data_IF_258301461435
#
_entry.id   IF_258301461435
#
_cell.length_a   1.000
_cell.length_b   1.000
_cell.length_c   1.000
_cell.angle_alpha   90.00
_cell.angle_beta   90.00
_cell.angle_gamma   90.00
#
_symmetry.space_group_name_H-M   'P 1'
#
loop_
_entity.id
_entity.type
_entity.pdbx_description
1 polymer ?
#
# COMPACT_ATOMS: atom_id res chain seq x y z
N UNK A 1 -10.26 10.50 -29.55
CA UNK A 1 -8.40 10.19 -29.12
C UNK A 1 -8.08 9.35 -30.25
N UNK A 2 -7.23 9.82 -30.94
CA UNK A 2 -6.44 9.04 -31.75
C UNK A 2 -5.19 8.65 -31.37
N UNK A 3 -5.28 8.52 -29.84
CA UNK A 3 -3.76 7.96 -29.54
C UNK A 3 -3.55 6.58 -29.27
N UNK A 4 -2.14 6.04 -29.99
CA UNK A 4 -2.13 4.90 -30.32
C UNK A 4 -1.74 3.87 -29.25
N UNK A 5 -3.01 2.49 -30.01
CA UNK A 5 -3.60 1.59 -28.27
C UNK A 5 -2.18 0.74 -27.47
N UNK A 6 -0.53 1.49 -28.16
CA UNK A 6 0.57 1.15 -27.70
C UNK A 6 0.78 1.80 -26.59
N UNK A 7 0.85 2.96 -26.77
CA UNK A 7 1.11 4.09 -25.62
C UNK A 7 -0.16 4.52 -24.70
N UNK A 8 -1.25 4.29 -24.84
CA UNK A 8 -2.51 4.85 -23.84
C UNK A 8 -2.08 3.90 -22.46
N UNK A 9 -1.96 4.77 -21.61
CA UNK A 9 -1.63 4.24 -20.35
C UNK A 9 -3.07 4.50 -19.34
N UNK A 10 -3.73 3.09 -18.78
CA UNK A 10 -4.81 3.50 -18.46
C UNK A 10 -4.64 2.74 -17.03
N UNK A 11 -4.96 2.69 -16.05
CA UNK A 11 -5.15 1.95 -14.28
C UNK A 11 -6.60 2.19 -13.94
N UNK A 12 -7.57 1.01 -14.19
CA UNK A 12 -8.66 0.92 -13.97
C UNK A 12 -8.76 0.76 -12.14
N UNK A 13 -7.74 1.06 -11.69
CA UNK A 13 -7.86 0.26 -9.96
C UNK A 13 -8.74 -0.31 -9.40
N UNK A 14 -9.16 -1.25 -10.42
CA UNK A 14 -9.88 -2.40 -9.67
C UNK A 14 -9.73 -3.45 -8.69
N UNK A 15 -10.38 -3.57 -7.48
CA UNK A 15 -9.83 -4.39 -6.19
C UNK A 15 -10.67 -4.61 -5.56
N UNK A 16 -11.84 -5.69 -5.70
CA UNK A 16 -12.93 -5.73 -5.16
C UNK A 16 -12.39 -6.26 -4.01
N UNK A 17 -12.14 -7.36 -3.88
CA UNK A 17 -11.25 -8.47 -2.76
C UNK A 17 -10.51 -7.32 -1.43
N UNK A 18 -9.28 -6.59 -1.68
CA UNK A 18 -9.30 -6.03 -0.79
C UNK A 18 -10.02 -4.33 -0.41
N UNK A 19 -10.39 -3.94 -1.44
CA UNK A 19 -11.47 -2.89 -0.60
C UNK A 19 -12.57 -3.06 0.21
N UNK A 20 -12.80 -4.43 -0.05
CA UNK A 20 -13.89 -4.64 0.65
C UNK A 20 -13.50 -5.24 2.12
N UNK A 21 -12.06 -5.27 2.74
CA UNK A 21 -11.75 -5.16 4.00
C UNK A 21 -11.75 -3.64 4.86
N UNK A 22 -11.50 -3.00 4.06
CA UNK A 22 -11.59 -1.44 4.53
C UNK A 22 -13.33 -1.32 4.76
N UNK A 23 -14.27 -1.46 4.25
CA UNK A 23 -15.52 -1.54 4.38
C UNK A 23 -16.29 -2.22 5.34
N UNK A 24 -15.95 -3.45 5.36
CA UNK A 24 -17.13 -4.37 5.42
C UNK A 24 -16.94 -6.21 6.43
N UNK A 25 -15.28 -5.61 6.34
CA UNK A 25 -14.78 -6.90 6.91
C UNK A 25 -14.92 -8.17 5.99
N UNK A 26 -15.62 -8.53 4.85
CA UNK A 26 -16.17 -9.67 4.24
C UNK A 26 -15.91 -8.75 2.75
N UNK A 27 -15.60 -9.74 1.76
CA UNK A 27 -15.83 -9.48 0.81
C UNK A 27 -17.24 -9.41 -0.35
N UNK A 28 -17.25 -8.33 -0.38
CA UNK A 28 -18.67 -7.79 -0.60
C UNK A 28 -19.21 -8.57 -2.28
N UNK A 29 -18.32 -9.58 -2.72
CA UNK A 29 -19.20 -9.84 -4.37
C UNK A 29 -20.11 -10.74 -4.67
N UNK A 30 -20.79 -10.96 -2.60
CA UNK A 30 -21.88 -11.78 -3.26
C UNK A 30 -23.10 -10.98 -3.65
N UNK A 31 -23.04 -9.71 -3.31
CA UNK A 31 -24.32 -9.14 -2.86
C UNK A 31 -24.49 -8.09 -4.35
N UNK A 32 -24.40 -8.79 -5.29
CA UNK A 32 -24.80 -7.97 -6.74
C UNK A 32 -24.45 -9.42 -8.02
N UNK A 33 -25.84 -9.29 -8.89
CA UNK A 33 -26.44 -10.12 -9.70
C UNK A 33 -25.47 -10.67 -10.48
N UNK A 34 -24.31 -10.19 -10.97
CA UNK A 34 -23.16 -10.07 -11.64
C UNK A 34 -21.83 -10.18 -10.66
N UNK A 35 -20.91 -11.68 -10.38
CA UNK A 35 -19.65 -11.93 -9.67
C UNK A 35 -19.02 -11.11 -10.68
N UNK A 36 -17.95 -9.95 -9.43
CA UNK A 36 -16.99 -9.34 -9.71
C UNK A 36 -16.05 -9.43 -10.62
N UNK A 37 -16.20 -10.67 -10.72
CA UNK A 37 -14.70 -11.37 -11.68
C UNK A 37 -15.09 -11.56 -12.47
N UNK A 38 -16.22 -11.92 -12.76
CA UNK A 38 -16.90 -11.92 -14.43
C UNK A 38 -16.94 -10.15 -14.93
N UNK A 39 -16.84 -9.18 -14.59
CA UNK A 39 -16.60 -7.97 -14.87
C UNK A 39 -15.03 -7.57 -14.83
N UNK A 40 -14.54 -8.51 -14.44
CA UNK A 40 -13.29 -8.00 -14.39
C UNK A 40 -12.36 -8.83 -15.90
N UNK A 41 -12.98 -10.23 -15.90
CA UNK A 41 -12.48 -10.93 -17.05
C UNK A 41 -12.90 -10.52 -18.31
N UNK A 42 -14.81 -9.90 -18.40
CA UNK A 42 -14.28 -8.88 -19.68
C UNK A 42 -13.95 -8.21 -19.93
N UNK A 43 -13.43 -6.61 -18.92
CA UNK A 43 -12.51 -5.78 -18.69
C UNK A 43 -10.94 -6.48 -19.59
N UNK A 44 -10.74 -7.54 -19.36
CA UNK A 44 -9.41 -7.63 -19.25
C UNK A 44 -9.43 -8.28 -21.30
N UNK A 45 -10.56 -8.78 -21.25
CA UNK A 45 -10.89 -9.08 -22.60
C UNK A 45 -10.79 -8.19 -23.42
N UNK A 46 -11.51 -7.48 -23.43
CA UNK A 46 -11.89 -5.70 -23.84
C UNK A 46 -10.77 -5.05 -24.24
N UNK A 47 -9.92 -5.22 -23.06
CA UNK A 47 -8.07 -4.43 -23.40
C UNK A 47 -7.53 -4.81 -23.82
N UNK A 48 -7.40 -6.36 -24.10
CA UNK A 48 -6.45 -7.10 -24.81
C UNK A 48 -5.18 -6.72 -25.57
N UNK A 49 -6.01 -5.70 -26.84
CA UNK A 49 -4.75 -4.67 -27.32
C UNK A 49 -3.96 -3.56 -26.75
N UNK A 50 -4.53 -3.68 -25.60
CA UNK A 50 -3.84 -2.29 -24.67
C UNK A 50 -2.54 -2.49 -24.08
N UNK A 51 -1.58 -2.99 -24.36
CA UNK A 51 -0.11 -3.36 -23.77
C UNK A 51 -0.61 -2.93 -22.46
N UNK A 52 -0.62 -1.42 -22.24
CA UNK A 52 0.01 -0.78 -20.67
C UNK A 52 -1.06 -0.47 -20.12
N UNK A 53 -2.55 -1.02 -20.45
CA UNK A 53 -3.68 -1.05 -19.48
C UNK A 53 -3.59 -1.98 -18.44
N UNK A 54 -4.01 -1.16 -17.56
CA UNK A 54 -4.29 -2.46 -15.88
C UNK A 54 -5.64 -2.29 -15.83
N UNK A 55 -6.12 -3.25 -15.13
CA UNK A 55 -7.63 -3.49 -14.62
C UNK A 55 -7.17 -3.70 -13.28
N UNK A 56 -6.46 -5.10 -13.16
CA UNK A 56 -6.76 -4.93 -11.57
C UNK A 56 -5.70 -4.27 -10.37
N UNK A 57 -5.71 -3.45 -9.73
CA UNK A 57 -4.78 -2.71 -9.07
C UNK A 57 -4.93 -3.97 -7.32
N UNK A 58 -4.08 -4.68 -7.31
CA UNK A 58 -3.73 -5.19 -5.76
C UNK A 58 -2.67 -4.20 -4.66
N UNK A 59 -3.84 -3.59 -3.35
CA UNK A 59 -3.43 -2.86 -2.74
C UNK A 59 -2.89 -2.94 -1.56
N UNK A 60 -1.36 -3.56 -1.68
CA UNK A 60 -0.84 -3.97 -0.37
C UNK A 60 -1.04 -2.25 0.87
N UNK A 61 -1.26 -1.18 -0.27
CA UNK A 61 -0.91 -0.21 1.06
C UNK A 61 -2.45 0.07 2.07
N UNK A 62 -3.12 -0.69 2.11
CA UNK A 62 -4.07 -0.96 2.75
C UNK A 62 -3.99 -1.63 4.21
N UNK A 63 -2.97 -2.92 3.75
CA UNK A 63 -2.63 -3.06 5.05
C UNK A 63 -1.73 -2.40 5.75
N UNK A 64 -0.81 -1.94 4.76
CA UNK A 64 0.60 -1.22 5.50
C UNK A 64 -0.18 0.10 6.37
N UNK A 65 -0.81 0.46 5.79
CA UNK A 65 -1.85 1.72 6.74
C UNK A 65 -2.75 1.08 7.50
N UNK A 66 -3.28 0.00 7.53
CA UNK A 66 -3.37 -0.32 9.15
C UNK A 66 -2.43 -1.51 10.30
N UNK A 67 -1.48 -0.56 9.74
CA UNK A 67 -0.47 -1.28 10.85
C UNK A 67 0.48 -2.49 10.79
N UNK A 68 0.23 -3.29 9.63
CA UNK A 68 0.91 -4.72 9.41
C UNK A 68 2.60 -4.47 8.77
N UNK A 69 3.20 -5.51 9.70
CA UNK A 69 4.65 -5.20 9.09
C UNK A 69 4.78 -5.72 7.43
N UNK A 70 6.13 -5.10 6.77
CA UNK A 70 6.54 -5.02 5.84
C UNK A 70 6.19 -6.73 5.02
N UNK A 71 6.62 -7.56 6.29
CA UNK A 71 6.56 -9.32 5.20
C UNK A 71 4.76 -9.39 5.54
N UNK A 72 4.27 -9.45 6.29
CA UNK A 72 2.34 -8.97 5.98
C UNK A 72 1.92 -8.70 5.08
N UNK A 73 2.72 -7.37 4.35
CA UNK A 73 2.00 -6.05 3.38
C UNK A 73 2.03 -7.25 2.27
N UNK A 74 3.60 -7.51 2.49
CA UNK A 74 3.56 -8.39 0.73
C UNK A 74 2.92 -9.64 0.85
N UNK A 75 3.17 -10.58 1.65
CA UNK A 75 2.56 -11.79 1.71
C UNK A 75 1.23 -11.70 1.62
N UNK A 76 0.59 -10.84 2.24
CA UNK A 76 -1.07 -10.98 1.84
C UNK A 76 -1.52 -9.93 0.07
N UNK A 77 -0.57 -9.35 0.46
CA UNK A 77 -0.96 -8.75 -1.32
C UNK A 77 -0.54 -9.64 -2.20
N UNK A 78 0.71 -10.20 -2.28
CA UNK A 78 0.70 -11.82 -3.41
C UNK A 78 -0.33 -12.50 -3.27
N UNK A 79 -0.45 -13.50 -2.18
CA UNK A 79 -1.84 -13.92 -2.13
C UNK A 79 -3.12 -13.71 -2.58
N UNK A 80 -3.39 -11.86 -2.72
CA UNK A 80 -4.50 -11.63 -3.25
C UNK A 80 -4.64 -11.43 -4.47
N UNK A 81 -2.91 -11.42 -5.23
CA UNK A 81 -2.73 -11.07 -6.75
C UNK A 81 -2.76 -12.85 -7.09
N UNK A 82 -2.48 -13.95 -6.26
CA UNK A 82 -2.89 -15.21 -6.43
C UNK A 82 -3.70 -15.52 -6.88
N UNK A 83 -4.75 -14.49 -5.78
CA UNK A 83 -6.61 -15.19 -6.00
C UNK A 83 -6.74 -14.81 -7.18
N UNK A 84 -6.67 -13.65 -7.96
CA UNK A 84 -6.89 -13.08 -8.91
C UNK A 84 -6.65 -13.75 -10.29
N UNK A 85 -5.82 -14.57 -10.22
CA UNK A 85 -4.81 -15.35 -11.29
C UNK A 85 -5.76 -16.32 -11.03
N UNK A 86 -5.97 -17.14 -10.18
CA UNK A 86 -6.69 -18.44 -9.72
C UNK A 86 -7.94 -18.08 -10.59
N UNK A 87 -8.81 -17.32 -9.71
CA UNK A 87 -10.27 -17.07 -10.32
C UNK A 87 -10.47 -16.13 -12.10
N UNK A 88 -9.27 -15.47 -12.19
CA UNK A 88 -9.46 -14.80 -13.49
C UNK A 88 -9.03 -16.68 -14.54
N UNK A 89 -8.13 -17.36 -14.74
CA UNK A 89 -7.97 -18.44 -15.40
C UNK A 89 -9.41 -19.15 -15.23
N UNK A 90 -9.76 -19.35 -14.15
CA UNK A 90 -11.23 -20.48 -14.36
C UNK A 90 -12.54 -19.85 -15.32
N UNK A 91 -12.29 -18.65 -15.64
CA UNK A 91 -12.96 -17.67 -16.01
C UNK A 91 -12.66 -17.85 -17.88
N UNK A 92 -11.60 -18.86 -17.81
CA UNK A 92 -11.02 -18.91 -19.14
C UNK A 92 -10.22 -18.05 -19.95
N UNK A 93 -9.18 -17.24 -18.90
CA UNK A 93 -8.24 -16.48 -19.29
C UNK A 93 -6.98 -17.12 -19.12
N UNK A 94 -5.93 -16.69 -20.05
CA UNK A 94 -4.77 -17.43 -19.79
C UNK A 94 -4.09 -16.54 -19.02
N UNK A 95 -2.93 -17.17 -18.03
CA UNK A 95 -1.55 -16.69 -17.12
C UNK A 95 -1.30 -15.20 -17.81
N UNK A 96 -1.09 -15.19 -19.46
CA UNK A 96 -0.10 -14.45 -20.02
C UNK A 96 -1.06 -12.55 -20.07
N UNK A 97 -2.53 -13.57 -20.24
CA UNK A 97 -3.44 -12.42 -20.30
C UNK A 97 -4.08 -11.62 -19.37
N UNK A 98 -3.53 -12.07 -17.79
CA UNK A 98 -4.03 -12.07 -16.43
C UNK A 98 -2.74 -10.91 -16.11
N UNK A 99 -1.97 -12.05 -15.59
CA UNK A 99 -0.55 -11.25 -15.49
C UNK A 99 -0.24 -9.90 -15.78
N UNK A 100 -0.55 -9.65 -16.96
CA UNK A 100 -0.01 -8.28 -17.81
C UNK A 100 -1.30 -7.41 -17.48
N UNK A 101 -2.73 -7.52 -16.55
CA UNK A 101 -3.47 -6.53 -16.64
C UNK A 101 -3.33 -6.33 -14.99
N UNK A 102 -3.03 -7.26 -13.89
CA UNK A 102 -2.01 -6.52 -12.48
C UNK A 102 -1.94 -6.03 -12.44
N UNK A 103 -1.69 -4.94 -11.55
CA UNK A 103 -0.84 -3.77 -11.32
C UNK A 103 -0.75 -3.92 -9.93
N UNK A 104 0.34 -3.43 -8.91
CA UNK A 104 0.39 -3.58 -7.36
C UNK A 104 0.41 -2.28 -6.80
N UNK A 105 -0.04 -2.01 -5.53
CA UNK A 105 0.62 -0.58 -4.94
C UNK A 105 0.69 -1.05 -3.59
N UNK A 106 1.59 -0.57 -3.25
CA UNK A 106 2.30 -0.94 -2.06
C UNK A 106 2.33 0.47 -1.25
N UNK A 107 2.38 0.43 -0.03
CA UNK A 107 2.99 1.84 0.93
C UNK A 107 4.28 2.17 1.06
N UNK A 108 4.83 3.32 1.04
CA UNK A 108 6.41 3.19 1.44
C UNK A 108 6.44 4.53 2.43
N UNK A 109 7.29 3.90 3.63
CA UNK A 109 7.02 4.26 5.07
C UNK A 109 8.24 4.87 5.50
N UNK A 110 8.71 5.12 6.04
CA UNK A 110 9.85 5.78 7.08
C UNK A 110 11.40 5.06 6.85
N UNK A 111 10.85 3.28 6.91
CA UNK A 111 11.93 2.69 6.76
C UNK A 111 13.10 2.38 5.15
N UNK A 112 13.52 3.43 4.99
CA UNK A 112 14.52 3.77 3.76
C UNK A 112 14.83 2.49 3.29
N UNK A 113 15.70 1.85 3.78
CA UNK A 113 16.46 0.16 3.24
C UNK A 113 15.31 -0.83 3.04
N UNK A 114 14.46 -1.09 4.05
CA UNK A 114 13.55 -2.04 4.45
C UNK A 114 12.45 -1.57 3.07
N UNK A 115 12.31 -0.36 2.87
CA UNK A 115 11.18 -0.55 1.81
C UNK A 115 12.03 -0.68 0.04
N UNK A 116 13.43 -0.28 0.18
CA UNK A 116 13.98 -0.88 -1.21
C UNK A 116 13.64 -2.39 -1.13
N UNK A 117 14.13 -2.77 -0.36
CA UNK A 117 14.12 -4.70 -0.42
C UNK A 117 12.80 -5.36 -0.48
N UNK A 118 11.84 -4.56 0.33
CA UNK A 118 10.51 -5.13 -0.06
C UNK A 118 10.28 -4.82 -1.39
N UNK A 119 10.87 -3.67 -2.37
CA UNK A 119 10.09 -4.05 -3.68
C UNK A 119 11.21 -4.95 -4.39
N UNK A 120 12.17 -5.32 -4.40
CA UNK A 120 13.49 -6.06 -4.95
C UNK A 120 12.65 -7.38 -4.46
N UNK A 121 12.33 -7.72 -3.43
CA UNK A 121 11.90 -8.90 -2.89
C UNK A 121 10.65 -9.61 -3.37
N UNK A 122 9.36 -8.45 -3.57
CA UNK A 122 8.34 -8.33 -4.33
C UNK A 122 8.03 -8.50 -5.72
N UNK A 123 8.89 -8.04 -6.72
CA UNK A 123 9.35 -8.70 -7.71
C UNK A 123 10.22 -10.38 -7.98
N UNK A 124 10.92 -10.82 -6.99
CA UNK A 124 11.10 -11.81 -7.09
C UNK A 124 10.28 -12.82 -6.79
N UNK A 125 10.11 -12.69 -6.34
CA UNK A 125 8.32 -13.62 -5.25
C UNK A 125 6.95 -13.69 -6.53
N UNK A 126 7.09 -12.09 -7.13
CA UNK A 126 5.86 -12.50 -8.01
C UNK A 126 6.36 -13.08 -9.29
N UNK A 127 7.67 -13.31 -9.58
CA UNK A 127 7.72 -13.79 -10.94
C UNK A 127 7.82 -15.17 -10.81
N UNK A 128 8.31 -16.25 -9.60
CA UNK A 128 8.11 -17.20 -9.66
C UNK A 128 6.51 -18.09 -9.08
N UNK A 129 5.50 -17.20 -8.52
CA UNK A 129 4.13 -17.20 -8.96
C UNK A 129 3.67 -17.51 -10.22
N UNK A 130 4.36 -16.87 -11.01
CA UNK A 130 3.89 -16.55 -12.16
C UNK A 130 4.61 -17.37 -13.03
N UNK A 131 6.06 -17.96 -12.86
CA UNK A 131 6.60 -18.73 -13.20
C UNK A 131 5.71 -20.16 -13.02
N UNK A 132 5.23 -20.77 -12.03
CA UNK A 132 4.36 -21.47 -11.61
C UNK A 132 3.64 -22.15 -12.88
N UNK A 133 2.72 -21.31 -13.32
CA UNK A 133 1.83 -21.36 -14.55
C UNK A 133 2.16 -21.59 -15.96
N UNK A 134 3.65 -21.58 -15.94
CA UNK A 134 4.03 -22.05 -17.09
C UNK A 134 4.13 -20.26 -18.40
N UNK A 135 3.90 -19.53 -18.02
CA UNK A 135 3.56 -18.23 -19.14
C UNK A 135 4.26 -18.99 -20.17
N UNK A 136 3.48 -18.05 -21.40
CA UNK A 136 4.63 -18.35 -23.05
C UNK A 136 5.59 -17.00 -22.72
N UNK A 137 5.05 -15.80 -22.28
CA UNK A 137 5.90 -14.99 -22.49
C UNK A 137 6.84 -14.70 -21.23
N UNK A 138 7.82 -14.12 -20.94
CA UNK A 138 8.81 -13.69 -20.15
C UNK A 138 8.12 -12.45 -19.53
N UNK A 139 7.87 -11.63 -20.21
CA UNK A 139 7.25 -10.48 -19.63
C UNK A 139 6.15 -10.09 -18.86
N UNK A 140 5.22 -11.34 -19.10
CA UNK A 140 3.97 -11.54 -18.03
C UNK A 140 4.44 -12.26 -16.63
N UNK A 141 5.85 -12.69 -16.16
CA UNK A 141 6.50 -12.57 -14.83
C UNK A 141 6.80 -11.01 -14.26
N UNK A 142 6.80 -10.11 -15.18
CA UNK A 142 7.29 -8.89 -14.68
C UNK A 142 6.09 -7.81 -13.60
N UNK A 143 6.44 -7.58 -12.63
CA UNK A 143 5.39 -6.73 -11.58
C UNK A 143 5.55 -5.19 -12.13
N UNK A 144 4.65 -4.86 -12.10
CA UNK A 144 4.19 -3.34 -12.02
C UNK A 144 3.38 -2.51 -10.86
N UNK A 145 4.63 -2.10 -10.53
CA UNK A 145 4.55 -1.52 -8.75
C UNK A 145 4.44 0.05 -8.73
N UNK A 146 3.24 0.33 -8.45
CA UNK A 146 2.87 1.67 -7.84
C UNK A 146 3.65 2.06 -6.46
N UNK A 147 3.70 2.75 -6.28
CA UNK A 147 4.46 3.23 -4.79
C UNK A 147 3.07 4.51 -4.25
N UNK A 148 2.65 4.70 -2.94
CA UNK A 148 2.18 5.67 -2.29
C UNK A 148 2.69 5.78 -1.13
N UNK A 149 3.18 7.04 -0.87
CA UNK A 149 3.61 7.53 0.77
C UNK A 149 2.61 6.83 1.56
N UNK A 150 3.29 6.51 3.32
CA UNK A 150 2.33 6.05 3.97
C UNK A 150 1.43 6.99 4.50
N UNK A 151 0.46 6.76 4.93
CA UNK A 151 -0.74 7.34 6.03
C UNK A 151 -0.20 7.11 7.37
N UNK A 152 0.58 5.67 7.39
CA UNK A 152 0.37 5.48 9.21
C UNK A 152 1.57 6.20 9.75
N UNK A 153 2.64 6.88 9.03
CA UNK A 153 3.41 8.20 10.01
C UNK A 153 3.45 9.05 9.73
N UNK A 154 2.32 10.00 9.48
CA UNK A 154 1.88 10.85 9.08
C UNK A 154 1.44 11.08 10.72
N UNK A 155 1.76 12.60 10.60
CA UNK A 155 1.11 13.48 11.84
C UNK A 155 0.40 14.82 11.99
N UNK A 156 -0.20 15.20 12.99
CA UNK A 156 -1.07 16.24 12.56
C UNK A 156 -0.33 17.31 13.23
N UNK A 157 0.39 17.31 14.32
CA UNK A 157 1.16 18.07 14.86
C UNK A 157 2.77 17.82 14.12
N UNK A 158 3.21 19.01 14.32
CA UNK A 158 4.41 19.50 13.38
C UNK A 158 4.36 18.98 11.79
N UNK A 159 3.10 19.25 10.78
CA UNK A 159 3.01 18.80 9.88
C UNK A 159 3.73 18.89 8.61
N UNK A 160 5.02 20.18 8.90
CA UNK A 160 5.44 20.12 8.17
C UNK A 160 6.98 19.46 7.62
N UNK A 161 7.14 18.51 9.17
CA UNK A 161 7.56 17.44 9.52
C UNK A 161 7.38 16.51 8.06
N UNK A 162 6.21 15.92 7.61
CA UNK A 162 5.73 15.16 6.86
C UNK A 162 6.16 15.60 5.60
N UNK A 163 6.52 16.76 5.11
CA UNK A 163 6.87 16.60 4.12
C UNK A 163 8.19 16.31 3.94
N UNK A 164 9.19 16.19 4.89
CA UNK A 164 10.54 15.56 4.81
C UNK A 164 10.47 13.88 4.97
N UNK A 165 9.72 13.48 5.47
CA UNK A 165 8.99 12.24 5.68
C UNK A 165 8.86 11.28 4.22
N UNK A 166 7.94 12.50 3.65
CA UNK A 166 7.68 12.01 1.98
C UNK A 166 8.52 12.47 1.29
N UNK A 167 9.57 13.13 1.26
CA UNK A 167 10.34 13.17 0.50
C UNK A 167 11.40 11.84 0.66
N UNK A 168 11.87 11.25 1.83
CA UNK A 168 12.85 10.32 2.04
C UNK A 168 12.20 8.76 1.77
N UNK A 169 10.65 8.95 2.32
CA UNK A 169 9.90 7.99 1.21
C UNK A 169 10.32 8.14 -0.19
N UNK A 170 9.29 9.15 -0.96
CA UNK A 170 9.72 9.16 -2.41
C UNK A 170 11.57 8.74 -2.98
N UNK A 171 12.08 9.24 -2.40
CA UNK A 171 13.32 8.71 -2.58
C UNK A 171 13.74 7.20 -2.30
N UNK A 172 13.24 6.54 -1.26
CA UNK A 172 13.55 4.81 -1.41
C UNK A 172 12.61 4.47 -2.36
N UNK A 173 11.42 4.60 -3.02
CA UNK A 173 10.57 3.99 -3.90
C UNK A 173 11.34 4.30 -5.37
N UNK A 174 11.81 5.60 -5.69
CA UNK A 174 12.14 5.90 -6.70
C UNK A 174 13.78 4.77 -6.42
N UNK A 175 14.33 4.84 -5.93
CA UNK A 175 15.58 4.23 -5.88
C UNK A 175 15.50 2.70 -6.28
N UNK A 176 14.40 1.86 -5.64
CA UNK A 176 13.62 0.92 -5.82
C UNK A 176 13.38 0.37 -7.29
N UNK A 177 13.10 1.61 -7.97
CA UNK A 177 12.57 1.51 -9.42
C UNK A 177 11.02 0.81 -9.77
N UNK A 178 10.04 1.83 -8.66
CA UNK A 178 8.83 1.20 -8.84
C UNK A 178 8.27 2.28 -9.88
N UNK A 179 7.63 1.82 -10.96
CA UNK A 179 6.92 2.45 -12.35
C UNK A 179 6.09 3.75 -12.03
N UNK A 180 5.35 4.19 -10.91
CA UNK A 180 4.79 5.17 -10.68
C UNK A 180 4.99 5.53 -8.97
N UNK A 181 4.66 6.90 -8.37
CA UNK A 181 5.18 7.53 -7.37
C UNK A 181 4.09 8.22 -6.86
N UNK A 182 3.21 7.92 -5.82
CA UNK A 182 2.32 9.09 -5.50
C UNK A 182 3.22 9.35 -4.33
N UNK A 183 2.97 11.08 -3.78
CA UNK A 183 3.17 11.62 -2.66
C UNK A 183 2.24 12.30 -1.91
N UNK A 184 1.91 11.80 -0.92
CA UNK A 184 0.86 12.36 -0.21
C UNK A 184 0.92 13.82 0.05
N UNK A 185 0.37 14.86 0.26
CA UNK A 185 0.26 16.36 0.43
C UNK A 185 0.65 16.18 2.16
N UNK A 186 1.57 16.83 2.49
CA UNK A 186 1.82 16.95 4.19
C UNK A 186 0.54 17.17 5.18
N UNK A 187 -0.64 17.71 4.60
CA UNK A 187 -1.80 17.89 5.54
C UNK A 187 -2.80 17.40 4.84
N UNK A 188 -2.80 15.80 4.25
CA UNK A 188 -3.33 14.94 3.93
C UNK A 188 -4.31 14.08 5.32
N UNK A 189 -3.49 14.18 6.56
CA UNK A 189 -3.85 13.67 7.85
C UNK A 189 -4.72 14.38 8.42
N UNK A 190 -5.06 15.88 8.43
CA UNK A 190 -5.74 16.65 8.81
C UNK A 190 -6.57 17.73 8.39
N UNK A 191 -6.37 17.51 7.15
CA UNK A 191 -7.33 18.72 6.31
C UNK A 191 -7.30 18.09 4.86
N UNK A 192 -8.19 18.62 3.96
CA UNK A 192 -8.31 18.65 2.73
C UNK A 192 -7.30 19.17 1.55
N UNK A 193 -6.28 18.64 0.87
CA UNK A 193 -5.28 18.95 0.63
C UNK A 193 -5.44 20.07 -0.12
N UNK A 194 -4.50 21.28 0.44
CA UNK A 194 -4.33 22.52 -0.84
C UNK A 194 -3.68 22.28 -1.99
N UNK A 195 -3.72 23.54 -2.76
CA UNK A 195 -2.44 24.23 -4.35
C UNK A 195 -1.68 24.24 -3.54
N UNK A 196 -0.97 24.96 -2.58
CA UNK A 196 0.47 24.71 -2.05
C UNK A 196 0.94 22.99 -1.58
N UNK A 197 -0.29 22.34 -0.63
CA UNK A 197 0.55 20.87 -0.19
C UNK A 197 0.88 20.34 -1.69
N UNK A 198 -0.53 20.14 -2.36
CA UNK A 198 -0.34 19.38 -3.97
C UNK A 198 0.94 19.81 -4.51
N UNK A 199 1.58 20.62 -4.82
CA UNK A 199 2.41 21.63 -5.21
C UNK A 199 3.18 20.78 -4.40
N UNK A 200 4.03 20.63 -3.20
CA UNK A 200 5.43 20.95 -2.68
C UNK A 200 5.52 18.90 -2.54
N UNK A 201 4.12 18.65 -2.83
CA UNK A 201 4.40 16.79 -2.70
C UNK A 201 4.92 16.64 -4.52
N UNK A 202 4.55 17.29 -5.63
CA UNK A 202 4.97 17.44 -6.89
C UNK A 202 6.34 17.43 -7.06
N UNK A 203 6.59 18.52 -6.37
CA UNK A 203 8.15 18.97 -6.43
C UNK A 203 8.76 18.16 -6.01
N UNK A 204 8.54 17.27 -4.57
CA UNK A 204 9.34 16.71 -4.34
C UNK A 204 9.64 15.66 -5.58
N UNK A 205 8.80 15.33 -6.04
CA UNK A 205 9.01 14.18 -7.24
C UNK A 205 10.22 14.76 -8.30
N UNK A 206 9.52 15.92 -8.93
CA UNK A 206 10.35 16.74 -9.70
C UNK A 206 12.02 17.13 -9.36
N UNK A 207 11.93 17.69 -7.99
CA UNK A 207 13.26 17.85 -7.47
C UNK A 207 14.06 16.01 -7.61
N UNK A 208 13.62 14.56 -6.99
CA UNK A 208 14.66 14.08 -6.96
C UNK A 208 14.59 13.34 -8.77
N UNK A 209 13.87 13.96 -9.54
CA UNK A 209 14.20 13.65 -10.89
C UNK A 209 15.49 14.23 -11.69
N UNK A 210 14.87 15.66 -11.41
CA UNK A 210 15.67 17.10 -12.20
C UNK A 210 17.22 17.58 -11.12
N UNK A 211 16.91 17.29 -10.02
CA UNK A 211 18.41 17.66 -9.44
C UNK A 211 19.18 16.85 -8.75
N UNK A 212 18.30 15.67 -8.33
CA UNK A 212 19.07 14.89 -7.91
C UNK A 212 19.15 13.55 -8.50
N UNK A 213 18.92 13.45 -9.85
CA UNK A 213 19.05 12.76 -11.15
C UNK A 213 19.10 11.08 -10.80
N UNK A 214 17.67 11.06 -10.23
CA UNK A 214 17.60 9.69 -9.74
C UNK A 214 17.74 8.66 -10.71
N UNK A 215 17.02 9.02 -11.64
CA UNK A 215 16.09 8.65 -13.27
C UNK A 215 17.43 7.98 -13.92
N UNK A 216 18.39 8.35 -13.63
CA UNK A 216 19.64 8.39 -14.16
C UNK A 216 20.41 6.59 -14.10
N UNK A 217 20.04 5.75 -12.84
CA UNK A 217 20.81 4.75 -12.97
C UNK A 217 19.40 3.81 -12.10
N UNK A 218 19.55 2.31 -12.83
CA UNK A 218 19.12 1.28 -12.49
C UNK A 218 19.31 0.51 -11.75
N UNK A 219 18.34 0.44 -10.19
CA UNK A 219 18.50 -0.48 -9.26
C UNK A 219 20.39 -0.30 -8.92
N UNK A 220 20.19 1.25 -8.14
CA UNK A 220 21.62 1.50 -7.18
C UNK A 220 22.08 0.95 -6.27
N UNK A 221 21.07 0.18 -5.64
CA UNK A 221 21.01 -0.10 -4.41
C UNK A 221 21.60 -2.01 -4.91
N UNK A 222 21.69 -2.15 -6.12
CA UNK A 222 22.12 -3.73 -6.97
C UNK A 222 23.61 -4.12 -6.01
N UNK A 223 23.86 -5.03 -5.28
CA UNK A 223 25.41 -5.41 -4.71
C UNK A 223 25.85 -4.54 -3.36
N UNK A 224 24.98 -3.82 -2.95
CA UNK A 224 24.84 -3.39 -1.18
C UNK A 224 24.48 -4.71 -0.27
N UNK A 225 25.68 -5.22 0.34
CA UNK A 225 25.36 -6.38 0.97
C UNK A 225 24.29 -6.12 2.09
N UNK A 226 24.34 -5.28 2.57
CA UNK A 226 22.76 -4.95 3.33
C UNK A 226 21.88 -5.74 2.77
N UNK A 227 21.35 -4.55 1.82
CA UNK A 227 19.94 -4.35 0.97
C UNK A 227 19.82 -6.06 0.43
N UNK A 228 20.63 -6.46 -0.29
CA UNK A 228 20.44 -7.67 -0.74
C UNK A 228 19.85 -9.00 0.84
N UNK A 229 20.63 -8.88 1.53
CA UNK A 229 20.66 -9.89 2.76
C UNK A 229 18.90 -9.35 2.75
N UNK A 230 18.83 -8.18 3.41
CA UNK A 230 17.59 -7.95 3.75
C UNK A 230 16.74 -8.02 2.79
N UNK A 231 16.65 -7.97 1.01
CA UNK A 231 15.94 -8.78 -0.09
C UNK A 231 15.54 -10.15 -0.01
N UNK A 232 16.82 -10.68 0.91
CA UNK A 232 16.66 -11.95 0.89
C UNK A 232 15.50 -12.82 2.37
N UNK A 233 15.86 -11.95 3.28
CA UNK A 233 15.08 -11.99 4.69
C UNK A 233 13.90 -11.78 4.27
N UNK A 234 13.24 -11.03 3.84
CA UNK A 234 12.13 -10.53 3.33
C UNK A 234 11.54 -11.30 2.60
N UNK A 235 12.49 -11.74 1.34
CA UNK A 235 11.29 -12.79 0.68
C UNK A 235 11.28 -14.15 1.44
N UNK A 236 12.13 -14.71 1.66
CA UNK A 236 12.14 -15.84 2.79
C UNK A 236 10.87 -16.00 4.05
N UNK A 237 10.73 -14.78 4.26
CA UNK A 237 9.76 -14.51 5.18
C UNK A 237 8.24 -14.60 4.63
N UNK A 238 8.43 -13.61 3.86
CA UNK A 238 6.90 -13.44 3.41
C UNK A 238 6.50 -14.27 2.37
N UNK A 239 7.35 -15.60 1.53
CA UNK A 239 7.18 -16.61 0.79
C UNK A 239 6.56 -18.01 2.04
N UNK A 240 6.91 -17.79 3.26
CA UNK A 240 6.67 -18.98 4.30
C UNK A 240 4.98 -18.51 4.51
N UNK A 241 4.98 -16.83 4.91
CA UNK A 241 3.65 -16.79 5.10
C UNK A 241 2.42 -16.81 4.05
N UNK A 242 2.71 -16.58 2.57
CA UNK A 242 1.99 -16.64 1.52
C UNK A 242 1.62 -18.25 1.67
N UNK A 243 3.09 -19.14 1.48
CA UNK A 243 2.50 -20.36 1.69
C UNK A 243 1.66 -21.21 2.96
N UNK A 244 1.35 -20.41 3.73
CA UNK A 244 0.63 -20.38 5.40
C UNK A 244 -0.92 -20.41 4.43
N UNK A 245 -1.09 -19.10 3.77
CA UNK A 245 -1.90 -18.44 3.78
C UNK A 245 -2.73 -19.35 2.58
N UNK A 246 -1.96 -19.70 1.63
CA UNK A 246 -2.44 -20.80 0.74
C UNK A 246 -2.90 -22.17 1.08
N UNK A 247 -2.00 -22.71 2.04
CA UNK A 247 -1.95 -24.29 2.91
C UNK A 247 -3.49 -24.14 3.80
N UNK A 248 -3.76 -22.84 3.80
CA UNK A 248 -5.35 -22.90 4.89
C UNK A 248 -6.14 -22.17 3.73
N UNK A 249 -6.36 -22.61 2.24
CA UNK A 249 -7.39 -22.35 1.65
C UNK A 249 -7.44 -21.40 0.80
N UNK A 250 -6.78 -20.09 0.72
CA UNK A 250 -5.80 -18.90 -0.07
C UNK A 250 -6.63 -17.74 0.90
N UNK A 251 -6.25 -16.89 0.17
CA UNK A 251 -6.81 -15.26 0.37
C UNK A 251 -8.35 -15.41 0.81
N UNK A 252 -8.95 -15.64 0.30
CA UNK A 252 -10.39 -15.40 0.69
C UNK A 252 -10.83 -15.78 1.64
N UNK A 253 -10.64 -17.35 1.44
CA UNK A 253 -10.94 -18.29 2.65
C UNK A 253 -10.26 -17.80 3.89
N UNK A 254 -9.32 -17.25 4.19
CA UNK A 254 -8.42 -16.47 5.62
C UNK A 254 -9.40 -15.19 5.84
N UNK A 255 -9.95 -14.52 4.35
CA UNK A 255 -10.51 -13.14 4.54
C UNK A 255 -11.62 -13.47 5.15
N UNK A 256 -12.44 -14.53 4.79
CA UNK A 256 -13.80 -15.05 5.10
C UNK A 256 -13.87 -14.98 6.95
N UNK A 257 -12.63 -15.96 6.83
CA UNK A 257 -12.41 -16.60 8.54
C UNK A 257 -11.72 -15.17 9.45
N UNK A 258 -11.59 -14.10 8.98
CA UNK A 258 -11.03 -13.00 9.91
C UNK A 258 -9.67 -13.43 10.12
N UNK A 259 -8.56 -14.27 9.63
CA UNK A 259 -7.55 -14.53 10.24
C UNK A 259 -6.76 -13.29 9.79
N UNK A 260 -6.84 -13.01 8.24
CA UNK A 260 -5.93 -11.79 7.69
C UNK A 260 -6.15 -9.93 8.51
N UNK A 261 -7.21 -10.16 8.57
CA UNK A 261 -7.86 -8.95 9.66
C UNK A 261 -7.01 -9.07 11.04
N UNK A 262 -6.88 -10.05 11.61
CA UNK A 262 -6.47 -10.39 13.25
C UNK A 262 -5.55 -10.25 12.91
N UNK A 263 -4.56 -10.80 12.32
CA UNK A 263 -2.71 -11.00 11.65
C UNK A 263 -2.71 -9.25 12.18
N UNK A 264 -3.25 -8.58 11.29
CA UNK A 264 -2.98 -7.17 10.84
C UNK A 264 -2.90 -6.31 12.03
N UNK A 265 -4.50 -6.47 12.42
CA UNK A 265 -4.94 -5.46 13.78
C UNK A 265 -3.73 -6.07 14.73
N UNK A 266 -3.41 -6.85 15.09
CA UNK A 266 -2.47 -7.97 16.19
C UNK A 266 -1.07 -6.61 16.07
N UNK A 267 -0.47 -7.01 14.67
CA UNK A 267 0.76 -6.10 14.10
C UNK A 267 0.48 -4.77 14.52
N UNK A 268 -0.73 -3.96 14.38
CA UNK A 268 -0.68 -2.77 14.54
C UNK A 268 -0.81 -2.37 15.89
N UNK A 269 -1.07 -3.28 17.18
CA UNK A 269 -1.70 -3.02 18.27
C UNK A 269 0.52 -3.18 18.79
N UNK A 270 0.82 -4.12 18.18
CA UNK A 270 2.15 -4.09 18.74
C UNK A 270 3.46 -2.56 18.30
N UNK A 271 2.96 -2.33 16.99
CA UNK A 271 3.60 -1.10 16.65
C UNK A 271 3.00 -0.01 17.06
N UNK A 272 1.88 0.20 17.57
CA UNK A 272 1.33 1.71 18.46
C UNK A 272 1.87 1.28 19.87
N UNK A 273 1.96 0.03 20.18
CA UNK A 273 3.23 -0.36 21.87
C UNK A 273 4.42 0.31 21.47
N UNK A 274 5.30 -0.41 20.83
CA UNK A 274 6.77 0.11 20.46
C UNK A 274 6.79 2.06 20.07
N UNK A 275 5.68 2.22 19.30
CA UNK A 275 5.52 3.82 19.48
C UNK A 275 5.68 4.41 20.81
N UNK A 276 4.30 3.99 21.48
CA UNK A 276 4.23 4.09 22.87
C UNK A 276 5.42 4.52 23.74
N UNK A 277 6.35 3.03 23.57
CA UNK A 277 7.41 2.98 24.45
C UNK A 277 9.15 3.49 23.92
N UNK A 278 8.54 4.93 22.95
CA UNK A 278 9.66 4.94 22.02
C UNK A 278 10.48 4.05 20.92
N UNK A 279 10.49 2.90 21.04
CA UNK A 279 10.62 2.25 20.07
C UNK A 279 11.20 2.41 18.73
N UNK A 280 9.88 3.04 18.34
CA UNK A 280 9.46 3.81 16.69
C UNK A 280 9.53 5.03 17.29
N UNK A 281 10.52 5.79 16.57
CA UNK A 281 10.41 7.12 16.96
C UNK A 281 9.94 8.25 16.02
N UNK A 282 8.77 9.00 16.20
CA UNK A 282 7.77 10.19 15.32
C UNK A 282 8.50 11.45 15.88
N UNK A 283 9.24 11.88 15.08
CA UNK A 283 9.75 13.26 14.93
C UNK A 283 8.51 14.47 15.08
N UNK A 284 8.31 15.46 16.39
CA UNK A 284 7.46 16.01 16.97
C UNK A 284 6.41 15.72 17.25
N UNK A 285 6.13 13.93 17.70
CA UNK A 285 5.12 13.45 18.24
C UNK A 285 5.35 13.11 19.37
N UNK A 286 6.05 11.68 19.38
CA UNK A 286 6.71 10.88 20.84
C UNK A 286 8.37 11.06 21.30
N UNK A 287 8.91 12.15 20.38
CA UNK A 287 10.09 12.43 20.42
C UNK A 287 10.07 13.67 19.38
N UNK A 288 11.28 14.70 20.17
CA UNK A 288 11.59 16.52 20.04
C UNK A 288 9.87 17.19 19.66
N UNK A 289 8.77 17.12 20.37
CA UNK A 289 7.32 17.67 20.40
C UNK A 289 7.92 18.82 20.42
N UNK A 290 7.29 20.14 19.61
CA UNK A 290 7.08 21.42 19.69
C UNK A 290 5.59 21.71 20.83
N UNK A 291 5.88 22.33 22.30
CA UNK A 291 5.33 22.36 22.81
C UNK A 291 4.53 23.67 22.27
N UNK A 292 4.53 24.68 22.32
CA UNK A 292 3.92 25.80 21.55
C UNK A 292 2.92 25.93 20.15
N UNK A 293 2.90 24.97 19.88
CA UNK A 293 2.16 23.69 18.74
C UNK A 293 0.58 23.91 19.27
N UNK A 294 -0.15 24.17 18.88
CA UNK A 294 -1.96 24.03 18.88
C UNK A 294 -2.18 23.47 17.51
N UNK A 295 -3.21 22.18 17.40
CA UNK A 295 -3.67 21.98 16.47
C UNK A 295 -5.62 21.76 16.82
N UNK A 296 -5.67 22.04 17.22
CA UNK A 296 -7.54 21.91 18.16
C UNK A 296 -8.06 22.42 17.00
N UNK A 297 -7.62 23.57 16.36
CA UNK A 297 -8.67 24.32 15.21
C UNK A 297 -8.10 23.60 13.83
N UNK A 298 -6.99 22.93 13.42
CA UNK A 298 -6.75 21.99 12.36
C UNK A 298 -7.54 20.88 12.40
N UNK A 299 -7.83 20.36 13.30
CA UNK A 299 -8.57 19.33 13.62
C UNK A 299 -10.17 19.28 12.93
N UNK A 300 -10.68 20.61 14.01
CA UNK A 300 -11.85 21.19 14.14
C UNK A 300 -12.82 20.97 12.68
N UNK A 301 -11.55 21.88 11.57
CA UNK A 301 -12.13 22.08 10.32
C UNK A 301 -11.94 20.58 9.09
N UNK A 302 -11.40 19.88 9.60
CA UNK A 302 -11.31 18.36 8.95
C UNK A 302 -12.49 17.94 9.05
N UNK A 303 -13.59 18.24 9.74
CA UNK A 303 -14.48 17.81 9.51
C UNK A 303 -14.53 15.70 9.38
N UNK A 304 -14.98 15.11 9.96
CA UNK A 304 -14.90 13.84 10.44
C UNK A 304 -14.39 12.88 8.56
N UNK A 305 -13.64 12.93 8.14
CA UNK A 305 -13.52 11.52 6.91
C UNK A 305 -13.37 10.77 7.09
N UNK A 306 -14.47 10.08 8.34
CA UNK A 306 -14.70 8.88 8.77
C UNK A 306 -15.42 8.50 8.01
N UNK A 307 -14.79 7.88 7.40
CA UNK A 307 -15.52 6.47 6.47
C UNK A 307 -15.51 5.06 7.65
N UNK A 308 -15.78 5.59 9.11
CA UNK A 308 -15.93 4.86 9.96
C UNK A 308 -17.34 4.67 9.96
N UNK A 309 -18.08 3.90 8.78
CA UNK A 309 -18.92 2.94 9.40
C UNK A 309 -19.06 2.06 10.36
N UNK A 310 -19.72 2.05 11.71
CA UNK A 310 -19.36 1.42 12.36
C UNK A 310 -20.44 0.03 11.60
N UNK A 311 -19.96 -0.77 11.37
CA UNK A 311 -20.72 -1.97 10.54
C UNK A 311 -20.09 -3.10 10.80
N UNK A 312 -20.86 -3.37 12.15
CA UNK A 312 -21.06 -4.75 12.51
C UNK A 312 -21.93 -5.73 11.97
N UNK A 313 -21.69 -6.05 10.21
CA UNK A 313 -22.48 -6.72 9.23
C UNK A 313 -21.52 -7.81 8.90
N UNK A 314 -21.43 -8.79 10.17
CA UNK A 314 -21.12 -10.16 9.57
C UNK A 314 -19.92 -10.91 10.45
N UNK A 315 -19.45 -10.35 11.78
CA UNK A 315 -18.97 -11.07 12.87
C UNK A 315 -17.87 -10.86 12.28
N UNK A 316 -17.27 -10.32 11.56
CA UNK A 316 -15.39 -10.29 11.54
C UNK A 316 -15.23 -9.03 11.99
N UNK A 317 -14.20 -8.82 12.55
CA UNK A 317 -13.41 -7.52 12.68
C UNK A 317 -12.61 -6.47 11.66
N UNK A 318 -12.96 -5.54 11.40
CA UNK A 318 -12.40 -4.97 10.23
C UNK A 318 -11.04 -4.44 10.69
N UNK A 319 -10.18 -4.00 9.47
CA UNK A 319 -9.24 -3.44 9.58
C UNK A 319 -9.03 -2.17 10.05
N UNK A 320 -8.11 -2.17 11.50
CA UNK A 320 -8.35 -0.59 11.59
C UNK A 320 -7.26 0.40 11.19
N UNK A 321 -7.73 1.75 11.18
CA UNK A 321 -6.80 2.37 10.12
C UNK A 321 -6.21 3.53 11.10
N UNK A 322 -5.63 3.45 12.30
CA UNK A 322 -5.17 4.52 12.74
C UNK A 322 -4.03 4.84 12.71
N UNK A 323 -3.45 5.75 12.63
CA UNK A 323 -1.55 6.32 12.44
C UNK A 323 -1.11 6.17 13.97
N UNK A 324 0.60 6.11 13.66
CA UNK A 324 1.14 5.87 14.57
C UNK A 324 1.24 6.70 15.67
N UNK A 325 0.90 8.13 15.32
CA UNK A 325 1.11 9.18 16.33
C UNK A 325 -0.45 9.19 17.24
N UNK A 326 -1.39 8.81 16.59
CA UNK A 326 -2.80 9.23 16.98
C UNK A 326 -2.79 9.14 19.09
N UNK A 327 -2.74 8.25 19.50
CA UNK A 327 -2.66 7.91 20.78
C UNK A 327 -2.03 9.49 21.78
N UNK A 328 -0.72 9.60 21.07
CA UNK A 328 -0.17 10.48 21.73
C UNK A 328 -0.88 12.37 20.78
N UNK A 329 -1.33 12.21 20.39
CA UNK A 329 -2.16 13.74 19.23
C UNK A 329 -3.61 13.77 20.27
N UNK A 330 -4.20 12.75 20.07
CA UNK A 330 -5.46 12.37 20.94
C UNK A 330 -5.05 13.25 23.04
N UNK A 331 -3.89 12.71 23.65
CA UNK A 331 -3.48 13.02 24.47
C UNK A 331 -3.58 14.77 24.83
N UNK A 332 -2.49 15.44 23.66
CA UNK A 332 -2.46 16.38 23.45
C UNK A 332 -3.45 17.37 23.41
N UNK A 333 -4.69 16.84 22.22
CA UNK A 333 -5.73 17.72 22.16
C UNK A 333 -6.68 17.54 23.30
N UNK A 334 -6.92 16.69 24.09
CA UNK A 334 -7.23 16.52 25.24
C UNK A 334 -6.81 17.74 26.76
N UNK A 335 -5.37 18.05 25.99
CA UNK A 335 -4.60 18.87 26.97
C UNK A 335 -5.22 20.70 26.90
N UNK A 336 -4.91 20.61 25.11
CA UNK A 336 -5.17 21.84 24.81
C UNK A 336 -7.04 22.08 25.28
N UNK A 337 -7.59 20.86 24.98
CA UNK A 337 -9.19 21.31 25.49
C UNK A 337 -9.49 21.56 26.96
N UNK A 338 -8.30 21.14 27.53
CA UNK A 338 -8.56 21.47 28.97
C UNK A 338 -8.05 23.08 29.51
N UNK A 339 -7.38 23.56 28.72
CA UNK A 339 -7.17 25.03 29.11
C UNK A 339 -5.37 25.12 30.10
N UNK A 340 -4.65 24.27 29.67
CA UNK A 340 -3.44 23.82 30.89
C UNK A 340 -2.29 23.83 29.35
#
# INVERSE_FOLDING_TARGET
ANEPKDELRINFCIDPIIKSLSVKGTCGCKENERNCFDVIAELVKATAEYKRVKVVNVSGATFSNAGSTIVEELAFTLSAAHEYLVKLMEKGLTIDEVARKIRFTFAVTANYFLEMAKFRAARMLWANIVKAYNPSKDCSMKMVAHAVTSTWNQTVYDPYVNMLRGTTEAMSAAIAGVHSLEVLPFDYSFEAATEFSKRIARNSQLLLKHESHFDQVVDPAGGSYYVEVLTVSIAEQAWKLFNEVEDNGGFLAQLEAGEIQKAVNASGVKRHTDVARRKEILLGTNQYPNFTETALEKIDKAGCCCCCSEGEEGGVEALKFDRAGSEFEDLRLATERSGK
#
